data_IF_366890574825
#
_entry.id   IF_366890574825
#
_cell.length_a   1.000
_cell.length_b   1.000
_cell.length_c   1.000
_cell.angle_alpha   90.00
_cell.angle_beta   90.00
_cell.angle_gamma   90.00
#
_symmetry.space_group_name_H-M   'P 1'
#
loop_
_entity.id
_entity.type
_entity.pdbx_description
1 polymer ?
#
# COMPACT_ATOMS: atom_id res chain seq x y z
N UNK A 1 10.45 68.55 -16.09
CA UNK A 1 10.25 67.09 -16.48
C UNK A 1 11.34 66.16 -16.09
N UNK A 2 12.01 66.54 -14.70
CA UNK A 2 12.70 65.65 -14.08
C UNK A 2 12.52 64.75 -12.96
N UNK A 3 11.86 65.09 -12.10
CA UNK A 3 11.40 64.42 -10.93
C UNK A 3 10.02 63.28 -11.06
N UNK A 4 9.73 63.51 -11.89
CA UNK A 4 8.70 62.16 -12.08
C UNK A 4 9.36 60.80 -12.95
N UNK A 5 10.91 60.67 -13.37
CA UNK A 5 11.47 59.99 -14.04
C UNK A 5 12.08 59.72 -12.72
N UNK A 6 12.69 60.42 -11.49
CA UNK A 6 13.64 59.96 -10.52
C UNK A 6 12.73 58.90 -9.74
N UNK A 7 11.31 59.45 -9.11
CA UNK A 7 10.39 59.13 -8.34
C UNK A 7 9.89 57.55 -8.85
N UNK A 8 9.95 57.23 -10.27
CA UNK A 8 9.80 56.06 -11.09
C UNK A 8 11.08 55.36 -10.93
N UNK A 9 12.18 55.78 -10.64
CA UNK A 9 13.60 54.71 -10.54
C UNK A 9 13.31 54.74 -9.06
N UNK A 10 13.39 55.89 -8.06
CA UNK A 10 13.15 54.72 -6.73
C UNK A 10 12.01 54.10 -6.78
N UNK A 11 11.06 54.01 -7.33
CA UNK A 11 9.96 53.39 -6.86
C UNK A 11 10.60 51.26 -7.37
N UNK A 12 11.36 51.54 -8.67
CA UNK A 12 11.56 50.28 -9.28
C UNK A 12 12.78 50.04 -8.10
N UNK A 13 13.57 50.74 -7.90
CA UNK A 13 15.18 50.31 -6.82
C UNK A 13 14.29 49.58 -5.06
N UNK A 14 13.43 50.53 -4.91
CA UNK A 14 12.76 50.25 -3.66
C UNK A 14 12.04 48.81 -3.74
N UNK A 15 11.62 48.21 -5.29
CA UNK A 15 10.63 46.93 -5.50
C UNK A 15 12.41 46.19 -5.44
N UNK A 16 13.10 46.18 -5.96
CA UNK A 16 14.03 45.37 -6.48
C UNK A 16 14.74 45.26 -5.15
N UNK A 17 14.77 45.92 -3.95
CA UNK A 17 15.50 45.62 -2.53
C UNK A 17 14.68 44.90 -1.85
N UNK A 18 12.96 45.25 -1.75
CA UNK A 18 12.24 44.09 -0.96
C UNK A 18 12.61 42.73 -1.70
N UNK A 19 12.18 42.54 -3.31
CA UNK A 19 12.79 41.19 -3.06
C UNK A 19 14.15 40.33 -3.16
N UNK A 20 15.12 41.51 -2.95
CA UNK A 20 16.30 41.21 -2.81
C UNK A 20 16.65 40.59 -0.85
N UNK A 21 15.97 40.99 -0.33
CA UNK A 21 15.53 40.99 1.10
C UNK A 21 14.59 39.91 1.47
N UNK A 22 13.33 39.50 0.43
CA UNK A 22 12.53 38.28 0.73
C UNK A 22 13.74 37.14 0.21
N UNK A 23 13.76 37.22 -1.01
CA UNK A 23 15.11 36.05 -1.29
C UNK A 23 15.94 35.72 -0.15
N UNK A 24 16.78 36.55 0.55
CA UNK A 24 17.47 36.17 1.25
C UNK A 24 17.14 35.71 2.59
N UNK A 25 15.62 36.03 2.98
CA UNK A 25 15.14 35.72 3.75
C UNK A 25 14.58 34.14 3.34
N UNK A 26 14.03 34.02 3.10
CA UNK A 26 13.56 32.76 1.87
C UNK A 26 14.55 31.44 2.31
N UNK A 27 15.52 32.29 1.79
CA UNK A 27 16.69 31.16 1.62
C UNK A 27 17.20 30.80 3.26
N UNK A 28 17.11 31.45 4.21
CA UNK A 28 17.75 32.06 5.46
C UNK A 28 16.93 30.76 6.20
N UNK A 29 15.15 30.85 6.33
CA UNK A 29 14.09 29.72 6.66
C UNK A 29 14.81 28.52 5.89
N UNK A 30 15.15 28.39 4.59
CA UNK A 30 15.07 26.84 4.12
C UNK A 30 16.75 26.16 5.12
N UNK A 31 17.49 26.92 4.82
CA UNK A 31 18.82 26.27 5.84
C UNK A 31 18.64 26.17 7.28
N UNK A 32 17.58 27.35 7.75
CA UNK A 32 17.69 27.11 8.89
C UNK A 32 16.54 25.80 9.17
N UNK A 33 15.76 25.28 8.43
CA UNK A 33 14.30 23.84 8.60
C UNK A 33 15.78 22.66 8.22
N UNK A 34 16.54 22.81 7.15
CA UNK A 34 17.58 22.00 7.22
C UNK A 34 18.35 21.28 8.36
N UNK A 35 19.11 22.44 9.31
CA UNK A 35 20.10 22.61 10.24
C UNK A 35 19.06 21.91 11.43
N UNK A 36 17.81 22.15 11.73
CA UNK A 36 16.99 21.55 12.57
C UNK A 36 16.84 20.34 12.08
N UNK A 37 16.30 19.98 10.96
CA UNK A 37 16.10 18.18 10.91
C UNK A 37 17.37 17.80 10.77
N UNK A 38 18.32 18.09 11.02
CA UNK A 38 19.78 17.41 11.05
C UNK A 38 20.74 17.35 12.53
N UNK A 39 19.86 18.06 13.15
CA UNK A 39 20.12 18.55 14.54
C UNK A 39 19.44 17.54 15.38
N UNK A 40 17.97 17.39 14.86
CA UNK A 40 16.80 16.30 15.51
C UNK A 40 17.24 15.26 15.02
N UNK A 41 17.75 14.87 13.98
CA UNK A 41 18.49 13.29 13.51
C UNK A 41 19.70 12.92 14.20
N UNK A 42 20.39 13.95 15.05
CA UNK A 42 21.92 13.44 15.54
C UNK A 42 21.28 13.74 16.88
N UNK A 43 20.29 14.35 17.31
CA UNK A 43 19.94 14.17 18.78
C UNK A 43 19.23 12.99 19.28
N UNK A 44 18.33 12.34 17.95
CA UNK A 44 17.87 10.86 18.27
C UNK A 44 18.82 9.90 18.21
N UNK A 45 19.68 9.84 17.17
CA UNK A 45 20.96 8.97 17.43
C UNK A 45 21.47 9.10 18.47
N UNK A 46 22.01 10.00 18.98
CA UNK A 46 22.85 10.10 20.19
C UNK A 46 21.92 9.89 21.54
N UNK A 47 20.33 10.07 21.64
CA UNK A 47 19.53 9.19 22.45
C UNK A 47 19.28 7.28 22.45
N UNK A 48 20.15 6.94 21.40
CA UNK A 48 19.63 5.85 21.62
C UNK A 48 18.43 5.50 21.13
N UNK A 49 17.61 6.59 20.77
CA UNK A 49 16.15 5.96 20.17
C UNK A 49 16.66 5.25 19.00
N UNK A 50 16.27 3.71 18.88
CA UNK A 50 16.16 2.83 17.96
C UNK A 50 15.05 4.10 17.07
N UNK A 51 15.13 4.15 16.17
CA UNK A 51 13.73 4.47 15.37
C UNK A 51 12.59 3.78 15.71
N UNK A 52 11.82 3.84 16.54
CA UNK A 52 10.30 2.61 16.97
C UNK A 52 10.17 2.93 15.41
N UNK A 53 9.43 1.28 15.41
CA UNK A 53 8.80 1.10 13.86
C UNK A 53 7.58 2.26 13.93
N UNK A 54 7.71 2.90 12.83
CA UNK A 54 6.74 4.04 13.17
C UNK A 54 5.16 3.24 12.84
N UNK A 55 4.54 3.54 14.02
CA UNK A 55 2.92 2.46 14.70
C UNK A 55 2.64 2.92 13.17
N UNK A 56 1.71 1.81 12.54
CA UNK A 56 1.34 1.63 11.33
C UNK A 56 0.47 2.96 11.63
N UNK A 57 0.42 3.72 10.80
CA UNK A 57 -0.87 4.88 10.65
C UNK A 57 -2.21 4.46 10.78
N UNK A 58 -3.12 4.01 11.52
CA UNK A 58 -4.36 3.42 11.39
C UNK A 58 -5.07 4.70 10.80
N UNK A 59 -6.26 3.58 9.53
CA UNK A 59 -7.20 4.66 8.79
C UNK A 59 -7.62 5.61 9.65
N UNK A 60 -7.76 4.90 11.06
CA UNK A 60 -8.92 5.95 11.70
C UNK A 60 -8.53 7.17 12.30
N UNK A 61 -6.98 7.29 12.14
CA UNK A 61 -6.78 8.56 12.94
C UNK A 61 -6.78 9.66 10.86
N UNK A 62 -6.72 9.42 10.14
CA UNK A 62 -6.76 9.82 8.79
C UNK A 62 -8.28 10.93 8.39
N UNK A 63 -8.47 12.18 8.07
CA UNK A 63 -9.03 12.84 7.76
C UNK A 63 -9.76 12.13 6.52
N UNK A 64 -11.31 12.96 6.17
CA UNK A 64 -11.85 12.37 5.18
C UNK A 64 -11.59 12.54 3.68
N UNK A 65 -10.85 13.59 3.55
CA UNK A 65 -9.78 14.24 2.48
C UNK A 65 -8.81 13.33 2.08
N UNK A 66 -7.99 12.91 3.26
CA UNK A 66 -6.90 11.70 3.39
C UNK A 66 -7.33 10.53 3.08
N UNK A 67 -8.05 10.03 3.27
CA UNK A 67 -8.97 8.79 3.28
C UNK A 67 -9.93 8.74 1.63
N UNK A 68 -10.07 9.83 0.86
CA UNK A 68 -10.42 9.66 -0.45
C UNK A 68 -8.97 9.65 -1.83
N UNK A 69 -7.87 10.02 -0.93
CA UNK A 69 -6.53 10.17 -1.61
C UNK A 69 -5.86 8.01 -1.40
N UNK A 70 -6.36 7.95 -0.80
CA UNK A 70 -5.76 6.29 -0.24
C UNK A 70 -6.10 5.78 -0.95
N UNK A 71 -4.75 4.86 -1.70
CA UNK A 71 -5.17 3.38 -2.57
C UNK A 71 -5.80 2.74 -2.58
N UNK A 72 -6.42 1.97 -3.13
CA UNK A 72 -7.28 0.79 -3.26
C UNK A 72 -9.15 1.49 -3.25
N UNK A 73 -9.28 2.20 -3.50
CA UNK A 73 -10.61 2.39 -4.28
C UNK A 73 -11.76 1.50 -4.42
N UNK A 74 -10.90 0.45 -5.57
CA UNK A 74 -11.65 -0.63 -5.96
C UNK A 74 -11.03 -1.77 -5.38
N UNK A 75 -10.22 -2.10 -4.03
CA UNK A 75 -9.62 -3.14 -3.74
C UNK A 75 -10.91 -4.06 -3.35
N UNK A 76 -12.21 -3.63 -2.62
CA UNK A 76 -12.84 -4.45 -2.83
C UNK A 76 -13.41 -5.33 -3.37
N UNK A 77 -14.03 -4.38 -4.72
CA UNK A 77 -14.80 -5.23 -5.53
C UNK A 77 -13.49 -6.69 -6.47
N UNK A 78 -12.59 -5.73 -6.44
CA UNK A 78 -11.64 -6.88 -6.94
C UNK A 78 -11.11 -7.95 -6.30
N UNK A 79 -10.96 -7.56 -5.00
CA UNK A 79 -11.11 -9.06 -3.84
C UNK A 79 -12.60 -10.05 -4.12
N UNK A 80 -13.20 -9.53 -4.28
CA UNK A 80 -14.69 -10.19 -4.73
C UNK A 80 -14.26 -10.89 -5.71
N UNK A 81 -14.02 -10.43 -6.89
CA UNK A 81 -13.61 -10.60 -8.46
C UNK A 81 -12.64 -11.89 -8.26
N UNK A 82 -11.45 -11.69 -7.18
CA UNK A 82 -10.24 -12.77 -7.08
C UNK A 82 -10.88 -13.93 -6.58
N UNK A 83 -11.77 -13.58 -5.18
CA UNK A 83 -12.20 -14.82 -4.67
C UNK A 83 -13.08 -15.76 -5.49
N UNK A 84 -13.86 -14.83 -6.62
CA UNK A 84 -15.03 -15.92 -7.76
C UNK A 84 -14.23 -16.22 -8.40
N UNK A 85 -13.08 -16.05 -8.75
CA UNK A 85 -11.73 -16.39 -9.79
C UNK A 85 -11.59 -18.11 -9.20
N UNK A 86 -11.05 -17.87 -7.99
CA UNK A 86 -10.39 -18.88 -6.99
C UNK A 86 -11.23 -20.06 -7.09
N UNK A 87 -12.63 -19.77 -6.83
CA UNK A 87 -14.11 -20.85 -6.54
C UNK A 87 -14.10 -21.33 -8.24
N UNK A 88 -14.04 -20.62 -8.89
CA UNK A 88 -14.41 -21.46 -10.30
C UNK A 88 -13.27 -22.02 -10.87
N UNK A 89 -11.76 -21.24 -11.00
CA UNK A 89 -11.19 -22.49 -10.73
C UNK A 89 -11.05 -24.08 -10.24
N UNK A 90 -11.12 -23.57 -8.96
CA UNK A 90 -11.30 -25.01 -7.89
C UNK A 90 -12.09 -26.32 -8.46
N UNK A 91 -13.47 -25.64 -9.45
CA UNK A 91 -14.65 -26.45 -9.64
C UNK A 91 -13.91 -26.92 -11.23
N UNK A 92 -12.31 -26.60 -12.13
CA UNK A 92 -12.02 -27.40 -13.25
C UNK A 92 -11.89 -28.98 -12.95
N UNK A 93 -11.87 -29.49 -13.80
CA UNK A 93 -11.73 -30.87 -13.61
C UNK A 93 -9.97 -31.17 -13.96
N UNK A 94 -9.77 -32.23 -13.08
CA UNK A 94 -8.29 -32.75 -12.61
C UNK A 94 -7.71 -32.68 -14.21
N UNK A 95 -8.25 -33.40 -15.38
CA UNK A 95 -7.95 -34.07 -16.63
C UNK A 95 -7.89 -32.98 -17.26
N UNK A 96 -8.11 -31.76 -17.08
CA UNK A 96 -7.77 -30.12 -17.64
C UNK A 96 -6.77 -29.37 -16.95
N UNK A 97 -6.32 -29.75 -15.66
CA UNK A 97 -5.67 -29.02 -14.59
C UNK A 97 -3.89 -29.38 -15.59
N UNK A 98 -3.40 -27.76 -16.51
CA UNK A 98 -2.05 -27.88 -16.58
C UNK A 98 -1.85 -26.86 -15.42
N UNK A 99 0.13 -26.99 -15.81
CA UNK A 99 0.91 -26.54 -15.30
C UNK A 99 0.08 -24.76 -15.14
N UNK A 100 0.00 -24.39 -16.19
CA UNK A 100 -0.60 -23.25 -16.64
C UNK A 100 -1.83 -22.48 -15.68
N UNK A 101 -2.43 -23.37 -15.61
CA UNK A 101 -4.06 -23.40 -14.89
C UNK A 101 -3.49 -22.86 -13.37
N UNK A 102 -2.80 -23.91 -12.67
CA UNK A 102 -2.17 -23.85 -11.55
C UNK A 102 -1.34 -22.68 -11.22
N UNK A 103 -0.30 -22.14 -12.23
CA UNK A 103 0.20 -21.25 -12.26
C UNK A 103 -0.99 -20.06 -11.68
N UNK A 104 -1.81 -19.41 -13.12
CA UNK A 104 -2.84 -18.65 -12.58
C UNK A 104 -3.79 -18.68 -11.47
N UNK A 105 -3.90 -19.71 -11.11
CA UNK A 105 -4.76 -20.16 -9.51
C UNK A 105 -3.87 -20.33 -8.71
N UNK A 106 -2.63 -19.95 -8.47
CA UNK A 106 -1.50 -19.34 -7.29
C UNK A 106 -1.31 -17.78 -7.96
N UNK A 107 -1.67 -17.02 -8.80
CA UNK A 107 -1.42 -15.93 -8.95
C UNK A 107 -2.62 -15.34 -8.40
N UNK A 108 -4.09 -15.79 -8.78
CA UNK A 108 -5.67 -15.47 -7.55
C UNK A 108 -4.95 -15.29 -6.27
N UNK A 109 -4.25 -16.42 -5.59
CA UNK A 109 -3.87 -16.32 -4.08
C UNK A 109 -3.40 -15.11 -3.59
N UNK A 110 -2.24 -14.62 -4.71
CA UNK A 110 -1.48 -13.19 -4.55
C UNK A 110 -2.13 -11.95 -4.56
N UNK A 111 -2.87 -12.01 -5.37
CA UNK A 111 -4.23 -11.18 -5.83
C UNK A 111 -4.87 -11.01 -4.54
N UNK A 112 -5.40 -11.85 -3.75
CA UNK A 112 -6.30 -11.60 -2.68
C UNK A 112 -5.18 -11.23 -1.65
N UNK A 113 -4.38 -11.61 -1.04
CA UNK A 113 -4.04 -11.23 0.08
C UNK A 113 -3.70 -9.75 -0.65
N UNK A 114 -3.18 -9.31 -1.64
CA UNK A 114 -2.96 -7.90 -1.94
C UNK A 114 -4.27 -7.02 -1.51
N UNK A 115 -5.17 -7.29 -2.36
CA UNK A 115 -6.27 -6.31 -2.41
C UNK A 115 -7.14 -7.03 -0.90
N UNK A 116 -7.03 -7.83 -0.95
CA UNK A 116 -7.42 -8.15 0.84
C UNK A 116 -7.07 -7.03 1.97
N UNK A 117 -6.04 -7.25 1.80
CA UNK A 117 -5.16 -6.34 2.83
C UNK A 117 -5.26 -5.37 2.32
N UNK A 118 -5.39 -4.45 1.17
CA UNK A 118 -5.60 -2.90 1.23
C UNK A 118 -6.96 -2.59 1.36
N UNK A 119 -8.15 -3.37 1.08
CA UNK A 119 -9.40 -3.00 1.72
C UNK A 119 -9.72 -3.06 3.08
N UNK A 120 -9.03 -3.40 3.65
CA UNK A 120 -9.30 -3.81 5.40
C UNK A 120 -8.25 -2.97 5.77
N UNK A 121 -6.96 -2.73 5.34
CA UNK A 121 -6.28 -0.96 6.05
C UNK A 121 -7.55 -0.17 5.65
N UNK A 122 -7.85 -0.13 4.22
CA UNK A 122 -9.01 1.35 4.16
C UNK A 122 -9.62 1.43 5.13
N UNK A 123 -10.39 0.59 5.65
CA UNK A 123 -11.37 0.29 6.44
C UNK A 123 -10.77 0.58 7.99
N UNK A 124 -9.62 1.00 8.23
CA UNK A 124 -9.18 1.05 9.88
C UNK A 124 -8.90 -0.26 10.41
N UNK A 125 -9.00 -1.48 9.82
CA UNK A 125 -8.75 -2.44 10.81
C UNK A 125 -7.04 -2.60 11.23
N UNK A 126 -6.56 -2.33 12.00
CA UNK A 126 -5.16 -2.18 12.54
C UNK A 126 -4.67 -4.09 12.25
N UNK A 127 -5.79 -5.25 12.29
CA UNK A 127 -5.11 -6.25 12.20
C UNK A 127 -5.27 -6.95 10.52
N UNK A 128 -5.52 -5.68 10.05
CA UNK A 128 -5.80 -6.49 8.49
C UNK A 128 -4.69 -7.43 7.74
N UNK A 129 -3.73 -7.38 8.34
CA UNK A 129 -2.63 -8.45 7.74
C UNK A 129 -2.98 -10.05 8.24
N UNK A 130 -3.51 -9.71 9.63
CA UNK A 130 -3.70 -10.94 10.44
C UNK A 130 -4.84 -11.70 9.97
N UNK A 131 -5.54 -10.86 9.22
CA UNK A 131 -7.04 -10.89 8.87
C UNK A 131 -7.28 -11.38 7.55
N UNK A 132 -6.37 -11.31 6.94
CA UNK A 132 -6.23 -11.68 5.42
C UNK A 132 -5.37 -12.88 5.26
N UNK A 133 -4.30 -13.30 6.29
CA UNK A 133 -4.12 -14.52 6.51
C UNK A 133 -5.11 -15.79 7.10
N UNK A 134 -5.75 -15.22 7.84
CA UNK A 134 -6.64 -16.15 8.14
C UNK A 134 -7.73 -16.78 7.33
N UNK A 135 -8.41 -15.32 6.49
CA UNK A 135 -9.15 -15.81 5.39
C UNK A 135 -8.80 -16.18 4.05
N UNK A 136 -7.62 -16.20 4.00
CA UNK A 136 -6.61 -16.57 3.23
C UNK A 136 -6.33 -18.19 3.38
N UNK A 137 -6.44 -18.14 4.55
CA UNK A 137 -6.39 -19.83 4.89
C UNK A 137 -7.49 -20.64 4.77
N UNK A 138 -8.76 -19.78 5.33
CA UNK A 138 -9.77 -20.31 5.56
C UNK A 138 -10.68 -20.80 3.54
N UNK A 139 -9.91 -19.58 2.83
CA UNK A 139 -10.41 -19.71 1.26
C UNK A 139 -9.82 -21.08 0.46
N UNK A 140 -8.20 -21.11 0.96
CA UNK A 140 -7.37 -22.16 0.73
C UNK A 140 -8.16 -23.97 1.58
N UNK A 141 -8.55 -23.87 2.69
CA UNK A 141 -9.25 -25.01 3.27
C UNK A 141 -10.62 -25.10 2.31
N UNK A 142 -11.41 -24.17 2.00
CA UNK A 142 -12.65 -24.32 1.06
C UNK A 142 -12.21 -24.91 -0.42
N UNK A 143 -11.36 -24.07 -0.71
CA UNK A 143 -10.83 -24.69 -2.11
C UNK A 143 -10.59 -26.54 -1.67
N UNK A 144 -9.61 -26.61 -1.14
CA UNK A 144 -8.75 -27.87 -0.63
C UNK A 144 -10.68 -28.81 -0.61
N UNK A 145 -11.71 -28.70 0.36
CA UNK A 145 -12.60 -29.25 0.28
C UNK A 145 -13.71 -29.46 -0.79
N UNK A 146 -13.77 -28.22 -1.68
CA UNK A 146 -13.93 -28.89 -2.96
C UNK A 146 -13.69 -30.20 -3.78
N UNK A 147 -12.18 -30.08 -3.45
CA UNK A 147 -11.87 -31.68 -4.33
C UNK A 147 -12.15 -32.79 -3.28
N UNK A 148 -12.59 -32.54 -2.23
CA UNK A 148 -12.71 -33.88 -1.03
C UNK A 148 -14.65 -33.85 -1.56
N UNK A 149 -15.09 -33.29 -0.87
CA UNK A 149 -16.31 -33.10 -1.39
C UNK A 149 -17.36 -32.56 -2.83
N UNK A 150 -16.44 -32.51 -4.05
CA UNK A 150 -17.51 -31.82 -4.73
C UNK A 150 -17.95 -32.87 -5.71
N UNK A 151 -18.88 -32.88 -6.81
CA UNK A 151 -19.18 -33.57 -7.72
C UNK A 151 -18.23 -34.52 -8.84
N UNK A 152 -16.98 -33.96 -8.29
CA UNK A 152 -15.96 -34.58 -9.28
C UNK A 152 -14.64 -35.01 -8.95
N UNK A 153 -15.01 -35.55 -7.30
CA UNK A 153 -13.66 -36.19 -6.71
C UNK A 153 -12.90 -37.00 -6.88
N UNK A 154 -12.13 -36.49 -7.95
CA UNK A 154 -10.85 -37.13 -8.28
C UNK A 154 -9.57 -37.80 -7.78
N UNK A 155 -9.51 -36.85 -6.33
CA UNK A 155 -8.72 -37.10 -5.50
C UNK A 155 -7.55 -35.84 -5.42
N UNK A 156 -6.52 -35.59 -4.65
CA UNK A 156 -6.01 -34.33 -4.86
C UNK A 156 -4.72 -34.72 -5.25
N UNK A 157 -4.61 -34.29 -6.61
CA UNK A 157 -3.93 -34.22 -7.63
C UNK A 157 -2.48 -33.22 -7.13
N UNK A 158 -1.34 -33.61 -7.67
CA UNK A 158 -0.10 -33.01 -7.16
C UNK A 158 0.07 -31.86 -7.59
N UNK A 159 -0.33 -31.34 -8.69
CA UNK A 159 -0.81 -30.09 -9.08
C UNK A 159 -1.32 -29.23 -8.50
N UNK A 160 -2.80 -29.87 -7.92
CA UNK A 160 -3.64 -28.71 -6.94
C UNK A 160 -3.39 -28.76 -5.86
N UNK A 161 -2.34 -29.72 -4.89
CA UNK A 161 -1.69 -29.66 -3.79
C UNK A 161 -0.63 -28.30 -3.86
N UNK A 162 0.07 -28.68 -4.87
CA UNK A 162 1.10 -27.37 -5.30
C UNK A 162 0.81 -25.89 -5.74
N UNK A 163 -0.32 -26.16 -6.51
CA UNK A 163 -1.39 -24.84 -6.54
C UNK A 163 -2.03 -24.24 -4.87
N UNK A 164 -2.45 -25.01 -4.46
CA UNK A 164 -2.58 -24.34 -2.99
C UNK A 164 -1.60 -24.24 -2.21
N UNK A 165 -0.70 -24.80 -1.97
CA UNK A 165 0.57 -25.15 -1.06
C UNK A 165 1.40 -23.33 -1.51
N UNK A 166 1.48 -23.48 -2.99
CA UNK A 166 2.16 -21.97 -3.58
C UNK A 166 1.33 -20.94 -3.38
N UNK A 167 -0.01 -21.09 -3.20
CA UNK A 167 -1.00 -20.06 -2.92
C UNK A 167 -1.33 -19.53 -1.70
N UNK A 168 -0.75 -20.38 -0.63
CA UNK A 168 -0.64 -20.17 0.80
C UNK A 168 0.21 -18.83 1.26
N UNK A 169 1.55 -19.68 0.60
CA UNK A 169 2.54 -18.77 0.91
C UNK A 169 2.68 -17.13 -0.31
N UNK A 170 1.63 -17.34 -1.71
CA UNK A 170 1.68 -16.13 -2.17
C UNK A 170 0.68 -15.10 -1.74
N UNK A 171 -0.44 -15.67 -0.62
CA UNK A 171 -1.41 -15.00 -0.07
C UNK A 171 -0.72 -14.18 1.35
N UNK A 172 0.27 -14.58 2.11
CA UNK A 172 1.22 -14.40 2.71
C UNK A 172 2.32 -12.84 1.58
N UNK A 173 2.80 -13.22 0.70
CA UNK A 173 3.54 -12.41 0.01
C UNK A 173 2.65 -10.94 -0.26
N UNK A 174 1.41 -11.45 -1.01
CA UNK A 174 0.39 -10.97 -1.41
C UNK A 174 -0.07 -9.12 -0.27
N UNK A 175 -0.19 -10.16 0.78
CA UNK A 175 -0.62 -9.08 2.05
C UNK A 175 0.67 -8.40 2.50
N UNK A 176 1.62 -8.61 2.04
CA UNK A 176 3.09 -7.95 2.67
C UNK A 176 2.98 -6.55 1.61
N UNK A 177 2.61 -7.18 0.34
CA UNK A 177 2.61 -5.98 -0.83
C UNK A 177 1.69 -4.95 -0.40
N UNK A 178 0.61 -5.38 -0.54
CA UNK A 178 -0.64 -4.62 0.05
C UNK A 178 -0.05 -3.41 1.16
N UNK A 179 0.40 -4.11 2.20
CA UNK A 179 0.70 -3.39 3.12
C UNK A 179 1.44 -2.55 3.15
N UNK A 180 2.70 -2.92 2.39
CA UNK A 180 4.27 -1.86 1.76
C UNK A 180 2.97 -0.58 0.60
N UNK A 181 2.56 -0.71 -0.31
CA UNK A 181 1.70 0.15 -1.09
C UNK A 181 1.12 0.66 -0.68
N UNK A 182 0.45 0.31 0.90
CA UNK A 182 -0.98 1.29 1.30
C UNK A 182 0.11 2.46 2.47
N UNK A 183 1.60 1.90 2.94
CA UNK A 183 2.26 2.68 3.99
C UNK A 183 3.04 3.50 2.99
N UNK A 184 3.30 3.19 1.16
CA UNK A 184 3.89 4.25 1.02
C UNK A 184 3.04 5.32 -0.22
N UNK A 185 1.29 4.60 -0.01
CA UNK A 185 0.93 5.64 -0.71
C UNK A 185 0.52 7.11 0.62
N UNK A 186 0.67 6.48 2.07
CA UNK A 186 0.55 7.88 3.20
C UNK A 186 1.59 8.22 3.24
N UNK A 187 2.75 8.50 2.54
CA UNK A 187 4.08 8.77 3.03
C UNK A 187 4.32 9.63 1.54
N UNK A 188 3.24 9.95 0.69
CA UNK A 188 3.28 10.58 -0.69
C UNK A 188 1.93 11.99 -0.49
#
# INVERSE_FOLDING_TARGET
MNRQLRRAQAKLDSKAEREKLKKKQARRQKMESIRARRQERRERGERGERPEPQAPVAASQLTPEQRKKMPGRFSGALMIATVFFIILQAAVPPDQADVSTSLVGAGFFLMFGYFSTLFLLRRGNDNAFGTTIASGAALAVGVLLTRVIGPGAGGLDLLFVLMVSLGAFLVVAGAFLGRAVFNAGLRR
#
